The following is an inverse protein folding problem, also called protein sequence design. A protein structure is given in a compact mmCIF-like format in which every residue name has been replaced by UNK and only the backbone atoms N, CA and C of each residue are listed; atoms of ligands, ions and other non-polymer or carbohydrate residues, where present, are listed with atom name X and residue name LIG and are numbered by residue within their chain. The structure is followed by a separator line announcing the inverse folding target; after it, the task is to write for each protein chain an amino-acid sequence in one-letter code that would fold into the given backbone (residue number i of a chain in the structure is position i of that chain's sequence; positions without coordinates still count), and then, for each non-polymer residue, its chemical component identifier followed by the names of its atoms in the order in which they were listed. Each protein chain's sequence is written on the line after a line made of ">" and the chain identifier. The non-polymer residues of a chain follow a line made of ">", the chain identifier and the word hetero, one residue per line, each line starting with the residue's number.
data_IF_432650468118
#
_entry.id   IF_432650468118
#
_cell.length_a   1.000
_cell.length_b   1.000
_cell.length_c   1.000
_cell.angle_alpha   90.00
_cell.angle_beta   90.00
_cell.angle_gamma   90.00
#
_symmetry.space_group_name_H-M   'P 1'
#
loop_
_entity.id
_entity.type
_entity.pdbx_description
1 polymer ?
#
# COMPACT_ATOMS: atom_id res chain seq x y z
N UNK A 1 5.88 -10.43 -9.39
CA UNK A 1 4.34 -10.92 -8.43
C UNK A 1 5.19 -10.96 -7.15
N UNK A 2 3.92 -11.05 -6.21
CA UNK A 2 3.95 -11.64 -4.58
C UNK A 2 3.33 -12.66 -4.68
N UNK A 3 3.75 -13.40 -4.16
CA UNK A 3 3.08 -14.81 -3.79
C UNK A 3 3.01 -15.06 -2.38
N UNK A 4 2.09 -15.04 -1.08
CA UNK A 4 1.86 -15.54 0.01
C UNK A 4 1.30 -17.56 -0.12
N UNK A 5 2.02 -17.68 0.46
CA UNK A 5 1.61 -19.12 0.86
C UNK A 5 1.56 -19.58 2.12
N UNK A 6 0.23 -19.97 2.70
CA UNK A 6 0.14 -20.53 4.23
C UNK A 6 0.41 -19.86 5.09
N UNK A 7 -0.10 -17.97 4.80
CA UNK A 7 0.57 -16.93 5.37
C UNK A 7 -0.65 -17.11 6.34
N UNK A 8 -0.55 -17.22 8.02
CA UNK A 8 -1.76 -16.63 9.19
C UNK A 8 -0.85 -15.83 10.12
N UNK A 9 -1.78 -15.55 11.09
CA UNK A 9 -1.32 -14.45 11.85
C UNK A 9 -2.39 -14.43 13.34
N UNK A 10 -1.85 -14.66 14.04
CA UNK A 10 -2.25 -14.88 15.17
C UNK A 10 -1.46 -14.13 16.71
N UNK A 11 -2.62 -13.62 17.60
CA UNK A 11 -2.41 -12.72 18.47
C UNK A 11 -2.52 -13.27 19.93
N UNK A 12 -2.00 -13.15 20.89
CA UNK A 12 -2.69 -13.32 22.10
C UNK A 12 -3.21 -12.46 22.74
N UNK A 13 -4.64 -12.82 22.74
CA UNK A 13 -5.70 -12.01 24.41
C UNK A 13 -5.97 -12.87 25.30
N UNK A 14 -5.83 -12.50 26.25
CA UNK A 14 -6.41 -12.74 27.22
C UNK A 14 -7.93 -12.43 27.56
N UNK A 15 -8.26 -13.87 27.28
CA UNK A 15 -9.79 -13.83 27.16
C UNK A 15 -10.35 -15.41 28.27
N UNK A 16 -11.71 -15.28 28.68
CA UNK A 16 -12.15 -16.81 29.49
C UNK A 16 -12.34 -17.64 28.79
N UNK A 17 -12.18 -17.97 27.81
CA UNK A 17 -11.80 -19.24 26.07
C UNK A 17 -11.04 -19.71 25.90
N UNK A 18 -10.02 -18.91 25.29
CA UNK A 18 -9.12 -18.91 24.20
C UNK A 18 -7.77 -17.65 24.40
N UNK A 19 -7.01 -18.06 24.80
CA UNK A 19 -5.88 -16.90 24.52
C UNK A 19 -4.98 -16.40 23.50
N UNK A 20 -5.96 -17.09 22.52
CA UNK A 20 -5.18 -17.51 21.00
C UNK A 20 -6.48 -16.67 20.36
N UNK A 21 -6.37 -15.25 19.49
CA UNK A 21 -6.94 -14.46 18.52
C UNK A 21 -6.42 -14.80 17.31
N UNK A 22 -6.91 -15.16 16.21
CA UNK A 22 -6.67 -15.42 14.96
C UNK A 22 -7.03 -14.62 14.36
N UNK A 23 -6.30 -13.74 13.75
CA UNK A 23 -6.91 -12.38 12.86
C UNK A 23 -6.77 -12.57 11.49
N UNK A 24 -5.70 -13.43 10.99
CA UNK A 24 -6.09 -13.83 9.50
C UNK A 24 -5.55 -15.61 9.65
N UNK A 25 -6.70 -16.07 9.09
CA UNK A 25 -6.78 -17.48 9.07
C UNK A 25 -5.65 -17.96 7.94
N UNK A 26 -4.75 -19.29 7.54
CA UNK A 26 -4.47 -20.00 6.85
C UNK A 26 -4.94 -19.30 5.34
N UNK A 27 -3.94 -18.60 4.86
CA UNK A 27 -4.03 -18.23 3.12
C UNK A 27 -3.16 -18.24 2.46
N UNK A 28 -3.40 -18.15 1.18
CA UNK A 28 -2.69 -18.22 -0.21
C UNK A 28 -3.13 -17.33 -0.64
N UNK A 29 -2.65 -16.49 -1.45
CA UNK A 29 -2.93 -15.58 -1.94
C UNK A 29 -1.81 -14.72 -3.21
N UNK A 30 -1.90 -15.22 -4.44
CA UNK A 30 -1.32 -14.75 -5.74
C UNK A 30 -1.48 -12.83 -5.84
N UNK A 31 -0.86 -11.38 -6.06
CA UNK A 31 -0.81 -10.74 -5.94
C UNK A 31 -0.10 -9.95 -7.36
N UNK A 32 -0.71 -10.59 -8.67
CA UNK A 32 -0.19 -10.36 -10.26
C UNK A 32 -0.04 -9.16 -10.44
N UNK A 33 1.30 -9.05 -11.34
CA UNK A 33 1.53 -8.23 -11.93
C UNK A 33 0.75 -7.48 -12.79
N UNK A 34 0.66 -6.19 -13.01
CA UNK A 34 -0.53 -5.70 -14.09
C UNK A 34 -1.77 -5.34 -13.74
N UNK A 35 -2.29 -6.09 -12.48
CA UNK A 35 -3.82 -6.17 -11.88
C UNK A 35 -3.91 -5.09 -10.69
N UNK A 36 -5.31 -5.00 -10.36
CA UNK A 36 -5.61 -4.49 -9.46
C UNK A 36 -6.19 -5.79 -8.55
N UNK A 37 -5.81 -6.13 -7.28
CA UNK A 37 -6.56 -7.02 -6.61
C UNK A 37 -7.12 -6.16 -5.37
N UNK A 38 -8.98 -6.24 -5.82
CA UNK A 38 -9.35 -5.65 -3.98
C UNK A 38 -9.72 -6.68 -3.14
N UNK A 39 -9.43 -6.37 -2.26
CA UNK A 39 -10.04 -7.06 -0.42
C UNK A 39 -11.30 -6.39 -0.46
N UNK A 40 -11.84 -6.91 0.48
CA UNK A 40 -12.80 -6.33 0.41
C UNK A 40 -13.73 -6.84 1.81
N UNK A 41 -14.15 -5.94 3.18
CA UNK A 41 -15.06 -6.78 4.09
C UNK A 41 -15.60 -6.01 5.05
N UNK A 42 -16.27 -6.28 6.36
CA UNK A 42 -16.29 -5.27 7.46
C UNK A 42 -14.97 -4.80 8.18
N UNK A 43 -15.07 -3.62 8.83
CA UNK A 43 -13.70 -3.23 9.77
C UNK A 43 -13.99 -4.71 10.87
N UNK A 44 -12.41 -4.65 11.06
CA UNK A 44 -11.46 -6.00 12.07
C UNK A 44 -11.79 -7.38 11.29
N UNK A 45 -11.97 -7.45 9.77
CA UNK A 45 -11.99 -8.67 9.84
C UNK A 45 -10.86 -9.35 9.04
N UNK A 46 -9.74 -8.47 9.40
CA UNK A 46 -7.82 -8.72 9.11
C UNK A 46 -7.72 -7.94 8.24
N UNK A 47 -7.93 -7.38 6.87
CA UNK A 47 -7.70 -7.26 5.69
C UNK A 47 -6.23 -6.00 6.02
N UNK A 48 -6.55 -5.06 6.98
CA UNK A 48 -4.94 -4.44 7.07
C UNK A 48 -4.05 -4.81 7.80
N UNK A 49 -4.25 -6.52 8.74
CA UNK A 49 -3.38 -7.18 9.27
C UNK A 49 -3.16 -7.77 8.11
N UNK A 50 -3.56 -8.73 6.86
CA UNK A 50 -3.21 -9.23 5.94
C UNK A 50 -2.02 -8.30 5.00
N UNK A 51 -2.83 -7.31 4.73
CA UNK A 51 -2.24 -5.98 3.65
C UNK A 51 -0.51 -5.91 3.97
N UNK A 52 -0.32 -5.49 5.72
CA UNK A 52 1.11 -5.84 6.18
C UNK A 52 1.41 -6.68 6.17
N UNK A 53 0.86 -7.77 6.54
CA UNK A 53 2.04 -9.06 5.84
C UNK A 53 2.30 -9.12 4.77
N UNK A 54 1.62 -9.06 3.91
CA UNK A 54 1.87 -9.04 2.35
C UNK A 54 3.15 -7.59 2.12
N UNK A 55 3.07 -6.83 2.57
CA UNK A 55 4.02 -5.78 2.10
C UNK A 55 4.92 -5.76 3.20
N UNK A 56 5.39 -6.70 4.03
CA UNK A 56 6.48 -6.99 4.98
C UNK A 56 6.80 -6.27 6.04
N UNK A 57 5.56 -5.67 6.59
CA UNK A 57 5.22 -4.82 7.87
C UNK A 57 5.38 -5.68 8.93
N UNK A 58 4.30 -6.46 8.93
CA UNK A 58 4.10 -7.29 9.58
C UNK A 58 4.12 -9.18 9.41
N UNK A 59 5.68 -9.66 10.80
CA UNK A 59 5.83 -11.11 10.27
C UNK A 59 4.56 -11.94 10.49
N UNK A 60 4.41 -12.75 9.29
CA UNK A 60 2.94 -13.98 9.67
C UNK A 60 3.95 -14.80 11.19
N UNK A 61 2.64 -15.40 11.48
CA UNK A 61 3.01 -16.58 12.79
C UNK A 61 3.54 -17.65 11.98
N UNK A 62 3.03 -17.44 10.75
CA UNK A 62 3.07 -19.49 9.67
C UNK A 62 2.94 -18.70 8.40
N UNK A 63 4.01 -19.43 7.21
CA UNK A 63 3.71 -19.37 5.72
C UNK A 63 4.65 -18.11 5.70
N UNK A 64 4.90 -17.92 4.60
CA UNK A 64 5.95 -17.04 3.67
C UNK A 64 5.49 -16.41 2.57
N UNK A 65 6.26 -15.01 2.22
CA UNK A 65 5.66 -14.04 1.61
C UNK A 65 6.76 -14.09 0.51
N UNK A 66 6.64 -14.34 -0.84
CA UNK A 66 7.79 -14.44 -1.74
C UNK A 66 7.47 -13.03 -2.86
N UNK A 67 8.60 -12.42 -2.75
CA UNK A 67 8.90 -11.18 -4.23
C UNK A 67 9.66 -12.34 -5.16
N UNK A 68 8.90 -12.74 -5.68
CA UNK A 68 9.86 -13.23 -6.76
C UNK A 68 10.47 -14.78 -6.43
N UNK A 69 11.32 -14.87 -6.49
CA UNK A 69 12.09 -15.87 -5.71
C UNK A 69 12.38 -15.71 -3.86
N UNK A 70 12.81 -14.04 -3.78
CA UNK A 70 12.73 -13.70 -2.76
C UNK A 70 11.63 -13.63 -1.16
N UNK A 71 12.05 -14.98 -0.44
CA UNK A 71 11.27 -14.75 0.68
C UNK A 71 11.57 -13.02 1.89
N UNK A 72 10.22 -12.50 1.66
CA UNK A 72 10.19 -11.22 2.09
C UNK A 72 11.02 -11.21 4.32
N UNK A 73 10.57 -12.46 4.19
CA UNK A 73 11.09 -12.70 6.24
C UNK A 73 12.57 -13.47 6.56
N UNK A 74 13.05 -13.42 5.11
CA UNK A 74 13.94 -14.60 5.49
C UNK A 74 15.39 -13.23 5.03
N UNK A 75 14.99 -12.18 5.17
CA UNK A 75 15.72 -10.78 4.85
C UNK A 75 15.74 -10.01 6.05
N UNK A 76 17.08 -10.09 6.88
CA UNK A 76 17.18 -9.22 7.91
C UNK A 76 16.40 -7.48 7.76
N UNK A 77 16.08 -7.08 9.06
CA UNK A 77 15.61 -5.92 8.60
C UNK A 77 15.59 -4.47 8.13
N UNK A 78 17.36 -4.24 7.85
CA UNK A 78 17.89 -3.58 6.70
C UNK A 78 17.77 -3.99 5.44
N UNK A 79 17.78 -5.25 4.89
CA UNK A 79 17.97 -5.94 3.54
C UNK A 79 15.82 -5.36 3.02
N UNK A 80 15.11 -6.08 4.55
CA UNK A 80 14.05 -5.53 3.73
C UNK A 80 13.20 -4.19 3.66
N UNK A 81 13.69 -3.67 4.30
CA UNK A 81 13.10 -2.08 4.87
C UNK A 81 13.66 -1.14 2.96
N UNK A 82 15.52 -1.65 2.42
CA UNK A 82 15.41 -1.46 1.40
C UNK A 82 14.57 -2.13 -0.08
N UNK A 83 14.17 -3.20 0.48
CA UNK A 83 13.36 -3.94 -0.36
C UNK A 83 11.76 -3.17 -0.79
N UNK A 84 11.44 -2.64 0.56
CA UNK A 84 10.14 -1.83 0.66
C UNK A 84 10.35 -0.90 0.20
N UNK A 85 11.25 -0.18 0.30
CA UNK A 85 11.25 1.48 -0.25
C UNK A 85 11.59 1.32 -1.59
N UNK A 86 12.67 0.18 -2.30
CA UNK A 86 12.15 -0.03 -3.79
C UNK A 86 11.37 -0.39 -4.45
N UNK A 87 10.87 -1.47 -3.85
CA UNK A 87 9.62 -2.45 -4.79
C UNK A 87 8.42 -2.00 -4.50
N UNK A 88 8.35 -1.58 -3.02
CA UNK A 88 6.87 -1.05 -2.46
C UNK A 88 6.36 0.40 -2.79
N UNK A 89 4.96 0.33 -3.16
CA UNK A 89 4.24 1.58 -2.69
C UNK A 89 3.21 1.74 -1.70
N UNK A 90 3.17 2.24 -0.22
CA UNK A 90 2.56 1.62 0.75
C UNK A 90 1.84 2.84 0.95
N UNK A 91 0.34 2.86 0.67
CA UNK A 91 -0.58 3.75 1.57
C UNK A 91 -1.34 3.06 2.66
N UNK A 92 -0.93 3.57 3.84
CA UNK A 92 -1.39 3.13 5.27
C UNK A 92 -2.70 4.35 5.47
N UNK A 93 -3.55 2.72 6.19
CA UNK A 93 -4.74 3.68 6.78
C UNK A 93 -4.52 5.00 7.25
N UNK A 94 -5.45 6.10 7.46
CA UNK A 94 -5.29 7.10 8.64
C UNK A 94 -3.90 8.22 7.79
N UNK A 95 -4.05 9.56 8.61
CA UNK A 95 -2.07 10.04 8.37
C UNK A 95 -0.97 9.59 8.35
N UNK A 96 -0.34 9.62 7.20
CA UNK A 96 1.15 9.00 7.57
C UNK A 96 2.54 10.18 7.16
N UNK A 97 1.47 11.56 7.00
CA UNK A 97 2.45 12.80 6.27
C UNK A 97 4.00 12.98 7.89
N UNK A 98 4.83 13.89 6.91
CA UNK A 98 6.10 14.16 7.82
C UNK A 98 5.85 15.34 7.98
N UNK A 99 5.08 15.81 9.26
CA UNK A 99 4.97 16.86 9.37
C UNK A 99 5.71 18.31 9.52
N UNK A 100 7.18 18.09 9.72
CA UNK A 100 8.35 18.51 9.04
C UNK A 100 9.03 18.83 7.62
N UNK A 101 8.32 18.54 6.74
CA UNK A 101 8.55 18.55 5.50
C UNK A 101 7.13 19.05 4.47
N UNK A 102 7.60 19.64 3.66
CA UNK A 102 6.43 20.52 3.00
C UNK A 102 5.79 19.12 1.95
N UNK A 103 4.95 19.16 1.05
CA UNK A 103 4.38 18.40 0.12
C UNK A 103 5.28 17.87 -0.97
N UNK A 104 5.90 18.67 -1.50
CA UNK A 104 6.87 17.79 -2.35
C UNK A 104 7.77 16.90 -1.52
N UNK A 105 8.80 17.66 -1.27
CA UNK A 105 9.35 16.93 -0.03
C UNK A 105 8.97 15.67 0.77
N UNK A 106 8.15 15.66 0.94
CA UNK A 106 6.87 14.54 1.70
C UNK A 106 6.48 13.38 0.15
N UNK A 107 6.86 13.36 -0.82
CA UNK A 107 6.68 13.24 -2.11
C UNK A 107 8.14 12.28 -2.67
N UNK A 108 9.05 13.49 -2.35
CA UNK A 108 10.84 13.07 -2.60
C UNK A 108 11.14 12.22 -1.42
N UNK A 109 10.41 11.87 -0.37
CA UNK A 109 11.39 11.29 0.85
C UNK A 109 11.88 9.87 0.51
N UNK A 110 10.58 8.71 -0.09
CA UNK A 110 11.24 7.64 -0.69
C UNK A 110 12.46 7.86 -1.16
N UNK A 111 12.62 8.88 -2.39
CA UNK A 111 13.65 8.88 -3.25
C UNK A 111 15.53 9.10 -2.10
N UNK A 112 14.99 10.07 -1.55
CA UNK A 112 16.10 10.80 -0.71
C UNK A 112 16.56 9.73 0.06
N UNK A 113 15.44 8.77 0.85
CA UNK A 113 16.12 7.65 1.69
C UNK A 113 16.60 7.07 1.09
N UNK A 114 15.94 6.41 -0.17
CA UNK A 114 16.87 5.22 -0.83
C UNK A 114 18.25 5.58 -1.15
N UNK A 115 18.73 7.14 -1.76
CA UNK A 115 20.15 7.26 -2.10
C UNK A 115 20.92 7.43 -0.77
N UNK A 116 20.41 7.94 0.60
CA UNK A 116 21.12 7.72 1.84
C UNK A 116 21.44 6.27 2.45
N UNK A 117 20.59 5.34 1.68
CA UNK A 117 21.20 4.07 2.58
C UNK A 117 22.00 3.49 1.85
N UNK A 118 21.52 3.67 0.02
CA UNK A 118 22.53 2.96 -0.73
C UNK A 118 24.11 3.50 -0.97
N UNK A 119 23.89 4.40 -0.91
CA UNK A 119 25.27 5.71 -1.53
C UNK A 119 25.20 5.72 -3.02
N UNK A 120 24.36 5.52 -3.53
CA UNK A 120 24.14 5.64 -4.57
C UNK A 120 23.88 7.08 -5.09
N UNK A 121 24.12 7.75 -5.83
CA UNK A 121 23.39 9.04 -6.31
C UNK A 121 22.73 8.69 -7.26
N UNK A 122 21.28 8.63 -7.63
CA UNK A 122 20.31 9.37 -7.89
C UNK A 122 19.96 10.43 -9.24
N UNK A 123 19.73 10.69 -9.97
CA UNK A 123 19.56 11.95 -10.50
C UNK A 123 18.36 12.72 -9.94
N UNK A 124 18.71 13.68 -9.10
CA UNK A 124 17.60 14.16 -8.20
C UNK A 124 16.54 15.32 -8.41
N UNK A 125 17.21 15.81 -9.93
CA UNK A 125 16.26 16.71 -10.97
C UNK A 125 15.65 15.79 -11.93
N UNK A 126 15.23 14.75 -12.15
CA UNK A 126 14.38 13.65 -12.34
C UNK A 126 13.52 13.29 -11.30
N UNK A 127 14.06 13.11 -10.10
CA UNK A 127 13.09 12.45 -8.98
C UNK A 127 12.83 13.85 -8.68
N UNK A 128 12.73 15.29 -8.76
CA UNK A 128 12.06 16.47 -8.58
C UNK A 128 10.79 16.72 -9.95
N UNK A 129 11.30 16.11 -11.36
CA UNK A 129 10.04 16.07 -12.20
C UNK A 129 8.99 15.15 -12.16
N UNK A 130 9.50 13.80 -11.80
CA UNK A 130 8.81 13.14 -11.15
C UNK A 130 7.77 13.04 -9.91
N UNK A 131 8.43 13.98 -8.80
CA UNK A 131 7.07 14.36 -8.34
C UNK A 131 6.41 15.49 -8.57
N UNK A 132 6.79 16.33 -9.27
CA UNK A 132 5.99 17.32 -9.64
C UNK A 132 4.96 16.48 -10.59
N UNK A 133 5.68 16.13 -11.46
CA UNK A 133 4.16 15.38 -12.42
C UNK A 133 3.57 14.21 -11.24
N UNK A 134 3.70 13.94 -10.37
CA UNK A 134 2.46 12.91 -9.50
C UNK A 134 2.05 13.95 -8.88
N UNK A 135 2.34 15.11 -8.25
CA UNK A 135 1.60 16.37 -7.51
C UNK A 135 0.65 17.10 -8.32
N UNK A 136 1.07 16.71 -10.20
CA UNK A 136 0.10 17.16 -11.35
C UNK A 136 -1.27 16.57 -10.63
N UNK A 137 -0.38 15.22 -11.27
CA UNK A 137 -1.40 14.24 -11.62
C UNK A 137 -2.62 13.81 -10.44
N UNK A 138 -2.47 14.48 -8.89
CA UNK A 138 -2.49 14.04 -7.80
C UNK A 138 -3.89 15.39 -7.77
N UNK A 139 -3.52 16.59 -8.38
CA UNK A 139 -4.22 17.80 -8.16
C UNK A 139 -3.71 18.41 -6.74
N UNK A 140 -2.04 18.25 -6.53
CA UNK A 140 -1.52 19.10 -5.72
C UNK A 140 -0.21 20.07 -5.76
N UNK A 141 -0.08 20.06 -7.22
CA UNK A 141 0.89 21.16 -7.63
C UNK A 141 1.20 22.30 -7.15
N UNK A 142 0.18 23.24 -6.56
CA UNK A 142 -0.21 24.17 -6.66
C UNK A 142 0.38 24.75 -4.85
N UNK A 143 0.03 23.05 -4.12
CA UNK A 143 0.16 23.03 -2.70
C UNK A 143 1.85 22.72 -2.76
N UNK A 144 2.55 22.34 -3.53
CA UNK A 144 3.90 21.30 -3.36
C UNK A 144 4.37 22.02 -2.78
N UNK A 145 4.66 23.57 -2.00
CA UNK A 145 5.39 24.26 -0.87
C UNK A 145 5.15 23.97 0.62
N UNK A 146 3.12 24.53 0.34
CA UNK A 146 2.02 23.90 1.67
C UNK A 146 2.89 22.81 2.76
N UNK A 147 2.62 22.79 3.98
CA UNK A 147 3.36 22.13 5.19
C UNK A 147 1.78 21.06 5.36
N UNK A 148 2.49 19.88 5.80
CA UNK A 148 1.03 19.00 5.95
C UNK A 148 -0.29 19.21 7.05
N UNK A 149 0.05 20.61 7.96
CA UNK A 149 -0.81 21.06 9.15
C UNK A 149 -1.85 21.58 8.41
N UNK A 150 -1.68 22.33 6.84
CA UNK A 150 -2.63 22.97 6.09
C UNK A 150 -3.19 22.47 5.09
N UNK A 151 -3.19 21.01 5.04
CA UNK A 151 -3.90 20.32 4.34
C UNK A 151 -5.11 19.89 4.48
N UNK A 152 -6.15 19.36 3.83
CA UNK A 152 -7.53 18.47 4.45
C UNK A 152 -7.18 17.19 4.30
N UNK A 153 -8.02 16.36 4.93
CA UNK A 153 -7.95 15.19 4.78
C UNK A 153 -7.33 13.97 3.19
N UNK A 154 -8.57 15.04 2.67
CA UNK A 154 -8.13 14.26 1.15
C UNK A 154 -7.50 14.89 0.11
N UNK A 155 -6.37 15.90 0.99
CA UNK A 155 -5.36 16.53 0.36
C UNK A 155 -4.17 15.80 1.13
N UNK A 156 -3.82 15.64 2.01
CA UNK A 156 -2.95 14.33 2.83
C UNK A 156 -3.16 12.55 2.17
N UNK A 157 -4.20 12.49 2.23
CA UNK A 157 -4.18 11.18 1.32
C UNK A 157 -3.83 11.14 -0.23
N UNK A 158 -4.27 12.41 -0.71
CA UNK A 158 -3.56 12.15 -2.41
C UNK A 158 -2.46 12.41 -2.33
N UNK A 159 -1.47 13.25 -1.35
CA UNK A 159 -0.14 13.28 -1.18
C UNK A 159 0.59 11.98 -0.43
N UNK A 160 -0.22 10.78 0.02
CA UNK A 160 0.27 9.78 0.74
C UNK A 160 0.67 8.77 -0.58
N UNK A 161 -0.34 8.79 -1.56
CA UNK A 161 -0.41 8.53 -2.96
C UNK A 161 0.83 8.63 -3.63
N UNK A 162 0.18 10.00 -3.94
CA UNK A 162 2.01 10.44 -5.13
C UNK A 162 3.13 9.78 -4.68
N UNK A 163 3.23 9.95 -3.03
CA UNK A 163 4.54 9.47 -2.14
C UNK A 163 4.71 7.87 -2.35
N UNK A 164 4.22 6.98 -2.70
CA UNK A 164 3.63 5.87 -2.63
C UNK A 164 3.78 5.00 -4.27
N UNK A 165 3.66 6.31 -5.30
CA UNK A 165 4.14 6.00 -7.05
C UNK A 165 5.57 6.58 -6.91
N UNK A 166 6.16 7.05 -5.93
CA UNK A 166 7.59 7.72 -6.12
C UNK A 166 8.37 7.06 -7.62
N UNK A 167 8.59 5.75 -6.32
CA UNK A 167 9.99 5.29 -6.63
C UNK A 167 9.44 3.92 -7.91
N UNK A 168 8.40 4.30 -8.48
CA UNK A 168 8.13 3.34 -9.34
C UNK A 168 7.57 2.16 -9.35
N UNK A 169 7.16 1.40 -7.69
CA UNK A 169 6.85 0.45 -7.26
C UNK A 169 6.50 -0.73 -8.41
N UNK A 170 6.83 -1.77 -8.01
CA UNK A 170 6.77 -2.95 -8.54
C UNK A 170 5.10 -3.54 -8.16
N UNK A 171 5.13 -3.34 -6.74
CA UNK A 171 3.49 -3.23 -6.12
C UNK A 171 3.24 -2.38 -5.23
N UNK A 172 2.24 -1.77 -5.48
CA UNK A 172 1.03 -0.59 -4.29
C UNK A 172 0.33 -1.61 -3.55
N UNK A 173 0.19 -1.32 -2.43
CA UNK A 173 -0.56 -1.92 -0.82
C UNK A 173 -1.27 -0.07 -0.62
N UNK A 174 -2.73 -0.41 -0.33
CA UNK A 174 -3.04 0.84 -0.44
C UNK A 174 -4.38 -0.05 1.12
N UNK A 175 -4.26 0.82 1.71
CA UNK A 175 -5.37 0.34 2.79
C UNK A 175 -6.26 1.54 2.69
N UNK A 176 -7.73 1.51 2.66
CA UNK A 176 -8.60 2.28 2.24
C UNK A 176 -8.17 4.08 1.43
N UNK A 177 -7.86 3.69 0.47
CA UNK A 177 -7.18 4.79 -0.47
C UNK A 177 -7.99 5.82 -0.58
N UNK A 178 -9.67 5.16 -0.94
CA UNK A 178 -10.37 6.32 -0.64
C UNK A 178 -11.23 6.75 0.25
N UNK A 179 -10.94 7.03 1.73
CA UNK A 179 -11.44 7.14 2.95
C UNK A 179 -11.24 8.66 2.45
N UNK A 180 -11.95 9.64 2.97
CA UNK A 180 -11.95 11.02 3.28
C UNK A 180 -12.40 11.89 1.99
N UNK A 181 -12.42 11.05 0.70
CA UNK A 181 -12.70 11.69 -0.45
C UNK A 181 -13.87 12.08 -1.12
N UNK A 182 -14.08 12.81 -1.68
CA UNK A 182 -15.31 13.06 -2.31
C UNK A 182 -15.05 12.28 -3.88
N UNK A 183 -16.41 12.17 -4.52
CA UNK A 183 -16.24 11.08 -5.54
C UNK A 183 -15.30 11.97 -6.83
N UNK A 184 -14.77 12.66 -7.52
CA UNK A 184 -14.24 13.57 -8.02
C UNK A 184 -12.84 13.27 -8.03
N UNK A 185 -11.86 12.99 -6.51
CA UNK A 185 -11.02 12.64 -6.10
C UNK A 185 -10.36 11.47 -5.75
N UNK A 186 -11.80 10.76 -5.47
CA UNK A 186 -12.05 9.29 -5.67
C UNK A 186 -11.09 8.36 -7.39
N UNK A 187 -12.31 8.68 -8.36
CA UNK A 187 -11.65 8.91 -9.50
C UNK A 187 -10.82 9.31 -9.88
N UNK A 188 -10.07 10.22 -9.05
CA UNK A 188 -8.57 10.81 -9.74
C UNK A 188 -7.45 9.50 -9.12
N UNK A 189 -7.66 8.79 -7.51
CA UNK A 189 -6.67 8.36 -7.12
C UNK A 189 -7.12 6.92 -7.90
N UNK A 190 -8.62 6.72 -8.46
CA UNK A 190 -8.33 4.98 -8.68
C UNK A 190 -7.91 5.33 -10.25
N UNK A 191 -8.42 6.18 -10.74
CA UNK A 191 -7.19 6.28 -12.35
C UNK A 191 -5.68 6.23 -12.12
N UNK A 192 -5.19 6.88 -11.25
CA UNK A 192 -3.59 6.57 -10.67
C UNK A 192 -3.35 4.87 -10.20
N UNK A 193 -4.08 4.59 -10.08
CA UNK A 193 -3.81 2.78 -10.18
C UNK A 193 -4.06 2.25 -10.87
N UNK A 194 -5.31 2.22 -11.75
CA UNK A 194 -5.08 1.85 -12.80
C UNK A 194 -4.27 2.08 -14.15
N UNK A 195 -3.62 3.73 -14.11
CA UNK A 195 -2.53 3.43 -14.78
C UNK A 195 -1.12 3.01 -14.17
N UNK A 196 -0.92 2.98 -13.40
CA UNK A 196 0.55 2.06 -12.72
C UNK A 196 0.08 0.71 -12.87
N UNK A 197 -0.99 0.34 -12.47
CA UNK A 197 -1.46 -1.52 -13.28
C UNK A 197 -1.23 -1.80 -14.73
N UNK A 198 -1.23 -0.92 -15.76
CA UNK A 198 -1.08 -0.63 -16.62
C UNK A 198 -0.02 -0.45 -17.28
N UNK A 199 1.33 0.11 -16.32
CA UNK A 199 2.52 0.04 -16.66
C UNK A 199 3.21 -1.32 -15.92
N UNK A 200 2.23 -2.32 -15.16
CA UNK A 200 3.10 -3.58 -15.05
C UNK A 200 3.45 -3.41 -13.68
N UNK A 201 2.75 -2.21 -12.80
CA UNK A 201 2.40 -2.44 -11.13
C UNK A 201 1.35 -3.29 -10.67
N UNK A 202 1.72 -4.19 -9.83
CA UNK A 202 1.06 -4.87 -9.13
C UNK A 202 -0.17 -3.66 -8.01
N UNK A 203 -1.30 -3.90 -8.16
CA UNK A 203 -2.06 -3.17 -7.12
C UNK A 203 -2.96 -3.35 -6.34
N UNK A 204 -2.73 -3.79 -4.85
CA UNK A 204 -3.74 -4.40 -3.65
C UNK A 204 -4.12 -3.37 -3.01
N UNK A 205 -5.34 -3.49 -3.23
CA UNK A 205 -6.46 -2.07 -2.33
C UNK A 205 -7.12 -3.10 -1.39
N UNK A 206 -6.93 -2.76 0.02
CA UNK A 206 -7.86 -3.05 1.07
C UNK A 206 -8.83 -2.25 1.34
N UNK A 207 -10.33 -2.46 1.19
CA UNK A 207 -11.59 -1.69 1.76
C UNK A 207 -12.83 -1.78 2.01
N UNK A 208 -13.96 -1.19 2.24
CA UNK A 208 -14.91 -1.20 2.34
C UNK A 208 -15.67 -0.63 1.55
N UNK A 209 -15.41 0.59 0.85
CA UNK A 209 -15.76 1.31 -0.38
C UNK A 209 -16.17 0.35 -1.38
N UNK A 210 -17.54 0.35 -1.72
CA UNK A 210 -17.72 -0.44 -2.94
C UNK A 210 -17.77 0.41 -4.30
N UNK A 211 -17.06 1.79 -4.57
CA UNK A 211 -16.60 2.56 -5.91
C UNK A 211 -15.68 1.94 -5.87
N UNK A 212 -14.49 0.80 -5.21
CA UNK A 212 -13.50 0.44 -6.00
C UNK A 212 -13.91 -0.94 -7.31
N UNK A 213 -14.84 -1.28 -6.35
CA UNK A 213 -14.95 -2.77 -7.06
C UNK A 213 -14.65 -2.58 -8.42
N UNK A 214 -15.82 -1.68 -9.55
CA UNK A 214 -15.29 -1.76 -10.83
C UNK A 214 -14.19 -1.77 -11.44
N UNK A 215 -13.30 -1.38 -10.47
CA UNK A 215 -11.82 -0.94 -11.10
C UNK A 215 -11.14 -2.06 -10.40
N UNK A 216 -11.40 -3.46 -9.93
CA UNK A 216 -10.73 -4.62 -9.31
C UNK A 216 -11.13 -5.05 -10.46
N UNK A 217 -9.68 -6.32 -10.87
CA UNK A 217 -8.85 -7.38 -12.24
C UNK A 217 -9.57 -8.47 -11.34
N UNK A 218 -9.51 -8.26 -9.85
CA UNK A 218 -9.39 -9.72 -8.50
C UNK A 218 -10.61 -9.28 -7.62
N UNK A 219 -11.47 -9.57 -7.27
CA UNK A 219 -12.25 -9.19 -6.56
C UNK A 219 -12.40 -10.43 -5.10
N UNK A 220 -11.96 -10.23 -3.76
CA UNK A 220 -11.65 -10.93 -2.57
C UNK A 220 -12.59 -10.24 -1.58
N UNK A 221 -12.98 -11.61 -1.22
CA UNK A 221 -13.70 -10.99 0.27
C UNK A 221 -13.06 -11.52 1.75
N UNK A 222 -12.90 -10.46 2.88
CA UNK A 222 -12.02 -10.64 4.12
C UNK A 222 -13.46 -10.90 4.59
N UNK A 223 -13.57 -12.12 5.43
CA UNK A 223 -14.39 -12.63 6.76
C UNK A 223 -14.10 -13.29 7.96
N UNK A 224 -13.93 -13.10 8.95
CA UNK A 224 -13.66 -13.37 10.41
C UNK A 224 -12.08 -13.74 10.37
N UNK A 225 -11.23 -13.48 9.03
CA UNK A 225 -9.63 -13.67 8.87
C UNK A 225 -9.63 -14.61 7.63
N UNK A 226 -10.66 -15.05 7.52
CA UNK A 226 -10.80 -15.79 5.97
C UNK A 226 -11.20 -14.78 4.99
N UNK A 227 -10.49 -15.24 3.97
CA UNK A 227 -10.22 -14.69 2.57
C UNK A 227 -10.83 -15.46 1.52
N UNK A 228 -11.63 -15.34 0.49
CA UNK A 228 -12.51 -15.99 -0.08
C UNK A 228 -12.22 -15.12 -1.57
N UNK A 229 -12.42 -16.03 -2.40
CA UNK A 229 -13.02 -15.17 -4.12
C UNK A 229 -14.06 -15.53 -4.21
N UNK A 230 -15.10 -13.69 -3.91
CA UNK A 230 -16.11 -13.46 -4.82
C UNK A 230 -16.14 -13.70 -6.32
N UNK A 231 -17.07 -14.90 -6.78
CA UNK A 231 -17.07 -15.40 -8.14
C UNK A 231 -18.42 -14.01 -8.64
N UNK A 232 -17.93 -13.11 -9.69
CA UNK A 232 -18.94 -12.37 -10.51
C UNK A 232 -18.85 -11.22 -9.54
N UNK A 233 -18.22 -10.43 -10.74
CA UNK A 233 -17.88 -9.02 -10.56
C UNK A 233 -18.40 -8.44 -12.12
#
# INVERSE_FOLDING_TARGET
>A
MLYAEGIQKQYLRKRKDSNVFEAVQETTLEVANGKITVIHGRSGSGKSTLLNMLSGILKPTRGRVLLGETDLYQLDDVRRALLRNEKFGVVPQGQSAIYSLNVLENVLLPFTMYEKRTKQSGDLQEARRRAEALLSATGLHELRDVFPQELSGGELRRMAIARALMMKPEIVFADEPTEDLDDSNTKVVLKLFEDAAKNGCAVLIVTHDNSVFPYANVLLRMDDGQLKEEKDV
#
